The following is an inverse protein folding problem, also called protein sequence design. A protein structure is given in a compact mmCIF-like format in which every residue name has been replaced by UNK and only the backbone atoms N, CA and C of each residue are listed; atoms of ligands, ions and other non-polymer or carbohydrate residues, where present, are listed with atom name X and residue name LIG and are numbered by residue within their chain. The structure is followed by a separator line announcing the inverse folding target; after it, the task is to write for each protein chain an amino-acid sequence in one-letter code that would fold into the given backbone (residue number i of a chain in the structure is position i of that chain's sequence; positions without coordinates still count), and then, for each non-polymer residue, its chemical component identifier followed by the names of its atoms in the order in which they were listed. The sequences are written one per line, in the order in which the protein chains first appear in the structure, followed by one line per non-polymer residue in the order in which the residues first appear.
data_IF_805624643544
#
_entry.id   IF_805624643544
#
_cell.length_a   1.000
_cell.length_b   1.000
_cell.length_c   1.000
_cell.angle_alpha   90.00
_cell.angle_beta   90.00
_cell.angle_gamma   90.00
#
_symmetry.space_group_name_H-M   'P 1'
#
loop_
_entity.id
_entity.type
_entity.pdbx_description
1 polymer ?
#
# COMPACT_ATOMS: atom_id res chain seq x y z
N UNK A 1 -5.16 22.02 48.41
CA UNK A 1 -4.22 23.24 48.45
C UNK A 1 -4.23 23.60 46.80
N UNK A 2 -5.08 24.21 46.53
CA UNK A 2 -4.98 24.80 44.95
C UNK A 2 -4.04 25.31 44.44
N UNK A 3 -2.71 25.15 43.99
CA UNK A 3 -1.98 25.79 43.24
C UNK A 3 -2.10 26.57 42.41
N UNK A 4 -3.11 27.76 42.38
CA UNK A 4 -3.43 28.51 41.53
C UNK A 4 -2.09 29.03 40.45
N UNK A 5 -2.18 28.00 39.17
CA UNK A 5 -0.93 28.16 38.16
C UNK A 5 -1.11 29.55 37.95
N UNK A 6 0.69 30.45 37.61
CA UNK A 6 0.44 31.96 37.27
C UNK A 6 0.15 32.05 35.92
N UNK A 7 -0.53 33.34 35.68
CA UNK A 7 -0.94 33.78 34.49
C UNK A 7 0.14 33.37 33.28
N UNK A 8 1.43 33.50 33.61
CA UNK A 8 2.56 33.31 32.27
C UNK A 8 2.31 31.83 32.27
N UNK A 9 2.31 30.87 33.31
CA UNK A 9 2.14 29.47 32.65
C UNK A 9 1.07 29.05 32.34
N UNK A 10 -0.08 29.49 32.31
CA UNK A 10 -1.29 29.51 31.31
C UNK A 10 -1.46 30.22 30.25
N UNK A 11 -0.57 31.31 29.82
CA UNK A 11 -0.13 31.78 28.69
C UNK A 11 0.55 30.77 27.99
N UNK A 12 2.15 29.81 28.85
CA UNK A 12 2.67 29.25 27.99
C UNK A 12 2.16 28.09 27.67
N UNK A 13 1.07 27.47 28.44
CA UNK A 13 0.18 26.23 28.17
C UNK A 13 -0.16 26.52 26.72
N UNK A 14 -1.04 27.84 26.43
CA UNK A 14 -2.08 27.60 25.43
C UNK A 14 -1.10 28.08 24.01
N UNK A 15 0.12 28.52 24.26
CA UNK A 15 0.75 28.31 23.18
C UNK A 15 1.72 27.52 22.77
N UNK A 16 1.75 26.24 23.79
CA UNK A 16 2.38 25.29 23.66
C UNK A 16 1.63 24.30 22.95
N UNK A 17 0.01 24.30 23.23
CA UNK A 17 -1.12 23.46 22.52
C UNK A 17 -1.19 24.24 21.42
N UNK A 18 -1.70 25.72 21.25
CA UNK A 18 -1.26 25.91 19.57
C UNK A 18 -0.43 25.85 19.12
N UNK A 19 0.86 25.59 18.99
CA UNK A 19 2.06 25.44 18.35
C UNK A 19 2.05 23.55 18.05
N UNK A 20 1.11 22.99 18.83
CA UNK A 20 1.15 21.26 18.10
C UNK A 20 1.06 21.60 16.57
N UNK A 21 1.41 20.64 15.55
CA UNK A 21 1.35 20.20 14.29
C UNK A 21 -0.13 19.32 14.14
N UNK A 22 -0.10 18.82 15.23
CA UNK A 22 -1.25 17.33 15.43
C UNK A 22 -2.62 18.12 15.79
N UNK A 23 -3.92 17.98 14.95
CA UNK A 23 -4.94 17.93 15.49
C UNK A 23 -5.53 17.87 16.88
N UNK A 24 -5.52 18.82 18.10
CA UNK A 24 -5.84 18.38 19.10
C UNK A 24 -6.98 19.18 19.52
N UNK A 25 -8.08 18.59 19.86
CA UNK A 25 -9.45 19.17 20.60
C UNK A 25 -9.82 18.58 21.59
N UNK A 26 -10.97 19.58 22.80
CA UNK A 26 -11.29 18.87 23.95
C UNK A 26 -12.76 18.73 23.51
N UNK A 27 -13.87 17.72 23.94
CA UNK A 27 -15.32 17.35 23.39
C UNK A 27 -15.63 17.66 25.31
N UNK A 28 -16.56 17.76 25.69
CA UNK A 28 -17.52 17.98 26.41
C UNK A 28 -18.47 16.34 26.74
N UNK A 29 -18.96 16.42 27.82
CA UNK A 29 -19.99 15.34 27.65
C UNK A 29 -20.81 14.65 26.89
N UNK A 30 -21.02 15.87 26.21
CA UNK A 30 -22.35 15.85 25.20
C UNK A 30 -21.78 16.08 23.48
N UNK A 31 -20.30 15.47 23.74
CA UNK A 31 -19.32 15.47 22.27
C UNK A 31 -19.89 16.74 21.70
N UNK A 32 -19.73 17.95 22.51
CA UNK A 32 -19.83 19.30 22.07
C UNK A 32 -17.66 20.06 21.95
N UNK A 33 -17.51 20.45 20.78
CA UNK A 33 -15.95 21.47 21.18
C UNK A 33 -15.78 22.12 22.21
N UNK A 34 -15.23 22.40 23.16
CA UNK A 34 -14.77 23.17 24.30
C UNK A 34 -13.66 23.39 23.90
N UNK A 35 -11.68 23.01 23.15
CA UNK A 35 -11.30 23.71 22.90
C UNK A 35 -10.90 23.03 21.64
N UNK A 36 -10.00 24.03 20.68
CA UNK A 36 -9.42 23.28 19.42
C UNK A 36 -7.74 23.93 19.53
N UNK A 37 -7.17 23.30 19.08
CA UNK A 37 -5.98 23.90 18.74
C UNK A 37 -5.81 24.39 17.26
N UNK A 38 -4.71 25.51 16.99
CA UNK A 38 -4.66 25.79 15.26
C UNK A 38 -4.90 24.62 14.31
N UNK A 39 -4.08 23.76 14.61
CA UNK A 39 -3.84 22.06 13.74
C UNK A 39 -5.22 21.74 13.75
N UNK A 40 -6.40 21.93 14.51
CA UNK A 40 -7.66 20.89 14.56
C UNK A 40 -8.48 22.40 14.01
N UNK A 41 -8.69 23.32 13.82
CA UNK A 41 -9.27 24.55 12.71
C UNK A 41 -9.12 24.19 11.60
N UNK A 42 -7.43 24.13 11.20
CA UNK A 42 -7.39 23.45 9.78
C UNK A 42 -7.46 22.01 9.46
N UNK A 43 -8.03 21.22 10.43
CA UNK A 43 -7.92 19.97 10.05
C UNK A 43 -9.86 19.69 9.71
N UNK A 44 -10.49 20.48 10.51
CA UNK A 44 -12.17 20.61 10.44
C UNK A 44 -12.63 21.79 8.87
N UNK A 45 -11.49 22.80 8.56
CA UNK A 45 -11.40 24.01 7.68
C UNK A 45 -12.68 25.04 8.09
N UNK A 46 -12.50 25.27 9.11
CA UNK A 46 -13.02 25.71 9.97
C UNK A 46 -12.52 26.14 11.94
N UNK A 47 -13.06 28.29 11.86
CA UNK A 47 -12.36 28.45 13.30
C UNK A 47 -12.76 27.79 14.19
N UNK A 48 -11.84 27.98 15.66
CA UNK A 48 -12.18 27.29 16.86
C UNK A 48 -13.50 28.12 17.43
N UNK A 49 -14.09 29.52 16.82
CA UNK A 49 -15.41 30.59 17.48
C UNK A 49 -16.44 29.45 16.44
N UNK A 50 -16.15 29.28 15.54
CA UNK A 50 -17.55 28.45 14.72
C UNK A 50 -17.47 27.25 15.26
N UNK A 51 -16.68 26.43 15.44
CA UNK A 51 -16.78 24.75 16.23
C UNK A 51 -17.20 25.15 17.56
N UNK A 52 -16.76 25.52 18.11
CA UNK A 52 -16.78 25.54 20.10
C UNK A 52 -17.94 26.12 19.97
N UNK A 53 -18.66 24.59 20.90
CA UNK A 53 -19.97 24.56 21.04
C UNK A 53 -20.70 23.94 20.73
N UNK A 54 -20.70 23.82 18.83
CA UNK A 54 -21.38 22.81 18.35
C UNK A 54 -21.01 21.11 18.49
N UNK A 55 -21.57 20.09 17.87
CA UNK A 55 -21.56 19.02 18.00
C UNK A 55 -20.90 18.29 17.28
N UNK A 56 -19.38 17.28 17.45
CA UNK A 56 -18.83 16.55 16.56
C UNK A 56 -19.59 16.04 15.46
N UNK A 57 -20.88 15.22 15.75
CA UNK A 57 -21.67 14.46 15.02
C UNK A 57 -22.02 15.79 13.55
N UNK A 58 -21.65 16.98 13.73
CA UNK A 58 -22.43 17.97 12.71
C UNK A 58 -20.91 17.78 11.38
N UNK A 59 -19.79 17.51 12.08
CA UNK A 59 -18.48 17.40 11.23
C UNK A 59 -17.98 15.88 10.77
N UNK A 60 -18.25 15.03 11.72
CA UNK A 60 -17.96 13.88 10.99
C UNK A 60 -19.32 13.12 11.18
N UNK A 61 -19.31 12.08 10.49
CA UNK A 61 -20.74 10.87 10.16
C UNK A 61 -20.92 10.01 11.51
N UNK A 62 -22.19 10.09 11.90
CA UNK A 62 -22.36 9.66 13.18
C UNK A 62 -22.06 7.79 12.90
N UNK A 63 -21.85 7.73 12.23
CA UNK A 63 -21.59 5.75 12.11
C UNK A 63 -20.29 5.88 11.93
N UNK A 64 -19.06 6.93 11.72
CA UNK A 64 -17.78 6.79 11.91
C UNK A 64 -17.34 5.84 12.97
N UNK A 65 -16.28 4.83 12.88
CA UNK A 65 -15.40 4.48 13.56
C UNK A 65 -15.26 5.12 15.26
N UNK A 66 -14.95 6.47 14.46
CA UNK A 66 -14.54 7.78 15.56
C UNK A 66 -15.57 7.59 16.64
N UNK A 67 -16.76 7.48 15.85
CA UNK A 67 -17.73 7.83 16.99
C UNK A 67 -17.64 6.85 17.97
N UNK A 68 -17.76 5.15 17.67
CA UNK A 68 -17.62 3.91 18.51
C UNK A 68 -16.69 4.24 18.72
N UNK A 69 -15.26 4.72 18.83
CA UNK A 69 -13.97 4.82 19.59
C UNK A 69 -14.21 5.46 20.84
N UNK A 70 -14.88 6.88 20.52
CA UNK A 70 -14.96 7.85 21.60
C UNK A 70 -15.94 7.44 22.72
N UNK A 71 -17.16 6.30 22.11
CA UNK A 71 -18.13 5.57 22.83
C UNK A 71 -17.50 4.83 24.08
N UNK A 72 -16.91 4.09 23.08
CA UNK A 72 -15.40 3.06 24.40
C UNK A 72 -14.77 3.60 24.95
N UNK A 73 -14.43 4.83 24.78
CA UNK A 73 -13.29 5.50 25.45
C UNK A 73 -14.19 6.41 26.94
N UNK A 74 -15.42 6.37 26.49
CA UNK A 74 -16.35 7.31 27.55
C UNK A 74 -16.66 6.14 28.42
N UNK A 75 -16.81 5.02 28.23
CA UNK A 75 -17.94 3.62 28.82
C UNK A 75 -16.65 3.54 29.95
N UNK A 76 -15.41 3.20 29.06
CA UNK A 76 -14.22 2.83 29.91
C UNK A 76 -13.45 3.29 30.48
N UNK A 77 -13.81 5.23 30.61
CA UNK A 77 -13.24 6.11 31.26
C UNK A 77 -11.03 5.96 31.18
N UNK A 78 -11.02 5.88 30.41
CA UNK A 78 -9.66 5.07 30.28
C UNK A 78 -9.21 5.57 28.75
N UNK A 79 -7.73 6.06 28.32
CA UNK A 79 -7.02 6.17 26.85
C UNK A 79 -7.74 5.48 26.00
N UNK A 80 -7.68 5.10 25.21
CA UNK A 80 -7.90 4.40 24.04
C UNK A 80 -7.66 4.83 23.01
N UNK A 81 -6.97 4.12 21.88
CA UNK A 81 -6.07 4.49 20.85
C UNK A 81 -6.38 3.68 19.70
N UNK A 82 -6.26 3.88 18.55
CA UNK A 82 -6.77 3.60 17.23
C UNK A 82 -5.80 3.94 16.25
N UNK A 83 -5.63 2.92 15.25
CA UNK A 83 -4.62 2.88 14.36
C UNK A 83 -5.43 2.77 13.16
N UNK A 84 -5.42 3.55 11.87
CA UNK A 84 -5.95 3.73 10.61
C UNK A 84 -7.72 4.19 10.66
N UNK A 85 -7.98 4.65 11.03
CA UNK A 85 -9.73 5.26 10.97
C UNK A 85 -9.78 5.82 9.94
N UNK A 86 -10.37 5.32 8.96
CA UNK A 86 -10.86 6.23 8.10
C UNK A 86 -12.17 7.11 8.26
N UNK A 87 -11.80 8.53 8.16
CA UNK A 87 -12.59 9.67 8.27
C UNK A 87 -12.67 10.29 7.17
N UNK A 88 -14.31 10.57 6.68
CA UNK A 88 -14.71 10.52 5.50
C UNK A 88 -15.66 11.56 5.73
N UNK A 89 -15.42 12.90 5.44
CA UNK A 89 -16.32 14.22 5.54
C UNK A 89 -16.22 14.99 3.84
N UNK A 90 -17.68 15.27 3.61
CA UNK A 90 -17.56 16.62 2.44
C UNK A 90 -16.32 17.51 2.63
N UNK A 91 -16.21 18.34 3.97
CA UNK A 91 -15.40 19.31 4.37
C UNK A 91 -13.82 18.63 4.70
N UNK A 92 -13.36 17.42 4.90
CA UNK A 92 -12.43 16.80 5.43
C UNK A 92 -11.35 16.07 3.99
N UNK A 93 -12.64 15.65 3.18
CA UNK A 93 -12.21 14.96 2.75
C UNK A 93 -11.90 13.29 3.00
N UNK A 94 -11.49 12.34 2.33
CA UNK A 94 -11.07 10.84 2.83
C UNK A 94 -9.17 11.30 3.60
N UNK A 95 -9.80 10.97 4.65
CA UNK A 95 -8.22 10.73 6.03
C UNK A 95 -7.77 9.71 6.21
N UNK A 96 -6.86 9.21 6.87
CA UNK A 96 -6.26 7.75 7.69
C UNK A 96 -5.95 8.50 8.62
N UNK A 97 -6.34 8.47 10.06
CA UNK A 97 -6.01 8.62 11.37
C UNK A 97 -5.68 7.83 12.18
N UNK A 98 -4.42 8.61 12.60
CA UNK A 98 -4.16 7.42 14.21
C UNK A 98 -5.21 8.62 15.02
N UNK A 99 -6.27 7.62 16.06
CA UNK A 99 -6.28 8.68 16.79
C UNK A 99 -6.58 8.19 18.50
N UNK A 100 -5.97 9.02 19.05
CA UNK A 100 -6.02 8.65 20.20
C UNK A 100 -6.97 10.27 21.47
N UNK A 101 -7.74 8.99 22.00
CA UNK A 101 -9.05 9.78 22.91
C UNK A 101 -8.57 9.63 24.76
N UNK A 102 -8.13 10.68 25.60
CA UNK A 102 -8.54 10.14 26.89
C UNK A 102 -9.01 10.99 27.72
N UNK A 103 -9.59 10.34 29.04
CA UNK A 103 -10.28 11.09 29.76
C UNK A 103 -9.76 12.45 30.24
N UNK A 104 -9.85 13.99 30.09
CA UNK A 104 -9.36 14.69 30.03
C UNK A 104 -9.49 15.81 31.99
N UNK A 105 -8.88 15.61 32.56
CA UNK A 105 -9.30 15.93 34.20
C UNK A 105 -8.95 15.51 35.30
N UNK A 106 -9.65 16.03 36.12
CA UNK A 106 -9.47 15.22 37.54
C UNK A 106 -11.44 15.12 38.14
N UNK A 107 -11.62 13.82 38.46
CA UNK A 107 -13.18 13.51 38.54
C UNK A 107 -14.16 14.36 38.73
N UNK A 108 -13.65 15.16 39.84
CA UNK A 108 -14.85 16.27 40.44
C UNK A 108 -15.33 17.56 39.60
N UNK A 109 -14.18 18.31 38.58
CA UNK A 109 -14.03 19.77 37.84
C UNK A 109 -14.66 19.00 36.76
N UNK A 110 -13.70 18.07 35.94
CA UNK A 110 -14.34 18.29 34.33
C UNK A 110 -15.28 16.63 33.91
N UNK A 111 -15.62 16.72 34.75
CA UNK A 111 -17.02 15.43 34.22
C UNK A 111 -17.13 15.14 32.70
N UNK A 112 -16.61 13.80 32.08
CA UNK A 112 -16.95 13.52 31.04
C UNK A 112 -16.53 14.21 29.82
N UNK A 113 -15.36 15.24 29.84
CA UNK A 113 -14.15 15.88 29.18
C UNK A 113 -13.34 14.64 28.82
N UNK A 114 -13.16 14.82 26.94
CA UNK A 114 -12.53 13.77 26.23
C UNK A 114 -11.46 14.86 25.72
N UNK A 115 -9.99 14.47 25.59
CA UNK A 115 -9.17 14.50 24.72
C UNK A 115 -9.50 13.97 23.63
N UNK A 116 -9.39 14.74 22.64
CA UNK A 116 -8.65 13.99 21.49
C UNK A 116 -7.88 14.38 20.39
N UNK A 117 -6.75 13.82 19.92
CA UNK A 117 -5.59 13.69 19.21
C UNK A 117 -5.69 12.83 18.13
N UNK A 118 -5.65 13.51 16.74
CA UNK A 118 -5.59 13.02 15.58
C UNK A 118 -3.91 13.33 15.03
N UNK A 119 -3.72 12.07 14.34
CA UNK A 119 -1.93 11.90 13.49
C UNK A 119 -2.36 11.83 12.22
N UNK A 120 -2.51 12.55 11.61
CA UNK A 120 -2.57 12.01 10.20
C UNK A 120 -1.54 11.19 9.78
N UNK A 121 -2.31 9.98 9.45
CA UNK A 121 -1.02 8.98 8.84
C UNK A 121 -0.43 9.87 7.56
N UNK A 122 0.54 10.51 7.66
CA UNK A 122 1.12 10.94 6.64
C UNK A 122 1.75 9.75 5.63
N UNK A 123 0.87 10.14 3.96
CA UNK A 123 1.63 9.05 3.39
C UNK A 123 3.11 8.78 3.60
N UNK A 124 4.31 9.41 4.54
CA UNK A 124 5.42 9.47 4.87
C UNK A 124 5.68 8.35 5.89
N UNK A 125 4.93 7.86 6.48
CA UNK A 125 4.20 6.58 7.28
C UNK A 125 4.37 5.23 6.94
N UNK A 126 3.30 5.81 6.00
CA UNK A 126 3.21 4.36 4.52
C UNK A 126 4.42 4.13 3.87
N UNK A 127 5.49 5.15 3.47
CA UNK A 127 7.02 5.19 2.97
C UNK A 127 8.10 5.07 3.71
N UNK A 128 7.82 4.83 4.75
CA UNK A 128 8.65 4.80 6.02
C UNK A 128 8.35 3.46 6.04
N UNK A 129 7.08 2.72 6.44
CA UNK A 129 6.74 1.11 6.39
C UNK A 129 7.42 0.75 4.91
N UNK A 130 6.93 1.48 3.58
CA UNK A 130 7.88 0.33 2.27
C UNK A 130 9.04 1.16 2.39
N UNK A 131 10.07 2.12 2.59
CA UNK A 131 11.57 2.29 2.94
C UNK A 131 12.09 1.19 3.47
N UNK A 132 11.94 1.13 5.15
CA UNK A 132 12.04 -0.22 5.63
C UNK A 132 11.80 -1.87 5.16
N UNK A 133 10.82 -2.02 4.41
CA UNK A 133 10.62 -3.29 4.09
C UNK A 133 11.15 -2.77 2.34
N UNK A 134 11.61 -1.95 2.16
CA UNK A 134 12.50 -2.37 0.70
C UNK A 134 13.58 -2.03 0.90
N UNK A 135 14.24 -1.83 2.40
CA UNK A 135 15.85 -2.26 2.57
C UNK A 135 15.49 -3.72 3.03
N UNK A 136 14.56 -4.51 3.54
CA UNK A 136 14.38 -5.66 3.99
C UNK A 136 14.20 -6.55 3.06
N UNK A 137 13.58 -6.22 2.14
CA UNK A 137 13.02 -6.58 0.77
C UNK A 137 14.10 -6.80 -0.39
N UNK A 138 14.91 -5.53 -0.43
CA UNK A 138 16.23 -5.50 -1.34
C UNK A 138 17.20 -6.54 -0.75
N UNK A 139 17.65 -6.63 0.65
CA UNK A 139 18.63 -7.45 1.66
C UNK A 139 18.39 -9.02 1.38
N UNK A 140 16.93 -9.35 1.49
CA UNK A 140 16.26 -10.36 1.15
C UNK A 140 16.72 -11.19 -0.16
N UNK A 141 16.36 -9.68 -1.00
CA UNK A 141 16.28 -10.06 -2.35
C UNK A 141 17.67 -10.59 -3.08
N UNK A 142 18.67 -9.26 -2.67
CA UNK A 142 19.91 -9.67 -2.65
C UNK A 142 20.95 -10.87 -2.49
N UNK A 143 20.73 -11.51 -1.23
CA UNK A 143 20.83 -12.97 -0.70
C UNK A 143 19.94 -13.99 -1.42
N UNK A 144 18.93 -13.53 -2.23
CA UNK A 144 18.24 -14.66 -2.56
C UNK A 144 18.88 -14.93 -4.16
N UNK A 145 19.07 -13.69 -4.55
CA UNK A 145 19.87 -13.50 -5.68
C UNK A 145 21.27 -14.57 -5.89
N UNK A 146 21.90 -14.09 -4.65
CA UNK A 146 23.35 -15.01 -4.80
C UNK A 146 23.24 -16.15 -4.60
N UNK A 147 22.22 -16.46 -3.56
CA UNK A 147 21.54 -18.37 -3.48
C UNK A 147 21.12 -18.88 -4.80
N UNK A 148 20.61 -18.27 -5.33
CA UNK A 148 19.81 -18.65 -6.70
C UNK A 148 20.69 -18.96 -7.87
N UNK A 149 22.35 -18.23 -7.98
CA UNK A 149 22.86 -18.71 -8.62
C UNK A 149 23.68 -19.93 -8.19
N UNK A 150 23.95 -20.36 -6.85
CA UNK A 150 24.78 -21.18 -6.43
C UNK A 150 23.58 -22.65 -6.00
N UNK A 151 22.35 -22.33 -6.03
CA UNK A 151 21.51 -23.38 -6.25
C UNK A 151 20.63 -24.23 -7.78
N UNK A 152 21.13 -22.65 -8.76
CA UNK A 152 20.90 -23.43 -10.19
C UNK A 152 22.27 -24.16 -10.62
N UNK A 153 23.18 -23.87 -10.47
CA UNK A 153 24.57 -24.71 -10.77
C UNK A 153 24.20 -25.90 -10.21
N UNK A 154 24.07 -26.67 -8.88
CA UNK A 154 23.90 -27.92 -8.64
C UNK A 154 22.59 -28.63 -9.56
N UNK A 155 21.48 -27.70 -9.72
CA UNK A 155 20.30 -27.85 -10.26
C UNK A 155 20.90 -28.36 -11.75
N UNK A 156 21.63 -27.62 -12.28
CA UNK A 156 22.13 -27.94 -13.80
C UNK A 156 22.85 -29.38 -13.89
N UNK A 157 23.36 -29.35 -12.88
CA UNK A 157 24.22 -30.76 -12.72
C UNK A 157 22.80 -31.79 -12.94
N UNK A 158 22.25 -31.81 -11.86
CA UNK A 158 21.19 -32.75 -11.51
C UNK A 158 20.56 -33.15 -12.81
N UNK A 159 20.04 -32.01 -13.60
CA UNK A 159 19.24 -31.80 -14.44
C UNK A 159 20.70 -32.21 -15.94
N UNK A 160 21.28 -32.43 -16.02
CA UNK A 160 22.69 -33.12 -17.05
C UNK A 160 22.41 -34.35 -17.16
N UNK A 161 22.78 -34.79 -15.79
CA UNK A 161 23.01 -36.25 -15.16
C UNK A 161 21.51 -37.12 -15.60
N UNK A 162 20.85 -36.49 -14.89
CA UNK A 162 19.19 -37.10 -15.55
C UNK A 162 19.00 -37.32 -16.86
N UNK A 163 19.61 -36.53 -17.79
CA UNK A 163 19.71 -36.24 -19.10
C UNK A 163 19.84 -37.29 -20.03
N UNK A 164 21.18 -37.51 -19.51
CA UNK A 164 22.56 -38.48 -19.81
C UNK A 164 21.96 -39.99 -19.31
N UNK A 165 21.39 -40.21 -18.25
CA UNK A 165 20.53 -41.18 -17.85
C UNK A 165 19.44 -41.90 -18.48
N UNK A 166 18.85 -40.64 -18.99
CA UNK A 166 17.68 -40.81 -19.75
C UNK A 166 17.75 -41.66 -21.02
N UNK A 167 18.86 -42.23 -21.45
CA UNK A 167 19.31 -42.65 -23.04
C UNK A 167 19.12 -44.34 -23.03
N UNK A 168 19.37 -44.79 -21.76
CA UNK A 168 20.35 -45.71 -21.47
C UNK A 168 19.32 -46.45 -20.55
N UNK A 169 18.39 -46.14 -20.02
CA UNK A 169 17.42 -46.50 -18.75
C UNK A 169 15.99 -47.72 -19.75
N UNK A 170 15.69 -48.46 -19.24
CA UNK A 170 14.41 -48.77 -19.23
C UNK A 170 13.46 -47.81 -19.29
N UNK A 171 11.80 -48.03 -20.27
CA UNK A 171 10.82 -47.35 -20.25
C UNK A 171 10.61 -47.16 -18.73
N UNK A 172 10.57 -47.58 -17.87
CA UNK A 172 10.13 -47.77 -16.66
C UNK A 172 10.91 -46.74 -15.96
N UNK A 173 12.40 -47.04 -15.66
CA UNK A 173 12.91 -45.98 -15.04
C UNK A 173 13.22 -44.46 -16.11
N UNK A 174 12.62 -44.63 -17.56
CA UNK A 174 12.86 -43.36 -18.32
C UNK A 174 11.96 -42.21 -17.51
N UNK A 175 10.61 -42.57 -16.81
CA UNK A 175 9.66 -41.47 -16.35
C UNK A 175 10.12 -41.06 -15.36
N UNK A 176 11.05 -41.83 -14.54
CA UNK A 176 11.57 -41.48 -13.39
C UNK A 176 13.13 -40.33 -13.49
N UNK A 177 13.49 -40.43 -14.67
CA UNK A 177 14.48 -39.51 -15.39
C UNK A 177 14.20 -38.00 -16.05
N UNK A 178 12.77 -38.19 -16.29
CA UNK A 178 11.91 -37.42 -16.89
C UNK A 178 11.04 -36.48 -15.32
N UNK A 179 10.70 -36.94 -14.93
CA UNK A 179 9.98 -36.64 -13.66
C UNK A 179 11.23 -35.75 -12.47
N UNK A 180 12.67 -36.11 -12.82
CA UNK A 180 14.02 -35.23 -12.10
C UNK A 180 13.99 -33.96 -12.90
N UNK A 181 14.07 -34.28 -14.64
CA UNK A 181 14.03 -33.12 -15.33
C UNK A 181 12.97 -31.91 -15.25
N UNK A 182 11.81 -32.42 -15.05
CA UNK A 182 10.49 -31.70 -15.05
C UNK A 182 10.81 -30.54 -13.84
N UNK A 183 11.01 -31.68 -12.63
CA UNK A 183 11.17 -30.97 -11.13
C UNK A 183 12.08 -30.02 -10.77
N UNK A 184 13.50 -30.19 -11.49
CA UNK A 184 14.52 -29.27 -11.98
C UNK A 184 14.11 -28.39 -12.55
N UNK A 185 13.56 -28.23 -13.58
CA UNK A 185 12.87 -27.06 -14.10
C UNK A 185 12.23 -26.19 -13.56
N UNK A 186 10.93 -26.87 -12.54
CA UNK A 186 10.23 -25.96 -11.97
C UNK A 186 11.09 -25.33 -10.98
N UNK A 187 11.60 -26.01 -9.97
CA UNK A 187 12.76 -25.64 -9.29
C UNK A 187 13.32 -24.14 -9.64
N UNK A 188 14.20 -24.24 -11.35
CA UNK A 188 15.07 -23.37 -12.04
C UNK A 188 14.13 -22.13 -12.19
N UNK A 189 12.99 -22.49 -12.15
CA UNK A 189 12.00 -21.08 -13.01
C UNK A 189 11.71 -20.49 -11.30
N UNK A 190 11.52 -21.13 -10.50
CA UNK A 190 11.42 -20.53 -8.65
C UNK A 190 12.04 -19.88 -8.48
N UNK A 191 13.33 -20.19 -8.99
CA UNK A 191 14.83 -19.36 -8.81
C UNK A 191 14.93 -18.13 -9.76
N UNK A 192 13.90 -18.34 -10.68
CA UNK A 192 14.18 -17.28 -12.11
C UNK A 192 13.46 -15.95 -11.29
N UNK A 193 12.18 -16.42 -10.95
CA UNK A 193 11.39 -15.19 -10.42
C UNK A 193 12.14 -14.67 -9.00
N UNK A 194 12.99 -15.53 -8.05
CA UNK A 194 13.49 -14.32 -7.50
C UNK A 194 14.76 -13.55 -7.46
N UNK A 195 15.15 -14.28 -8.69
CA UNK A 195 15.94 -13.17 -9.32
C UNK A 195 15.20 -11.88 -9.94
N UNK A 196 14.34 -12.08 -10.56
CA UNK A 196 13.49 -10.66 -10.70
C UNK A 196 13.41 -9.60 -9.49
N UNK A 197 13.33 -10.42 -8.65
CA UNK A 197 12.85 -9.42 -7.42
C UNK A 197 14.11 -8.77 -7.00
N UNK A 198 15.12 -9.66 -7.41
CA UNK A 198 16.68 -8.98 -6.58
C UNK A 198 17.63 -8.05 -7.35
N UNK A 199 16.78 -8.03 -8.52
CA UNK A 199 17.21 -6.54 -9.56
C UNK A 199 18.31 -5.68 -9.14
N UNK A 200 19.53 -6.20 -8.50
CA UNK A 200 20.79 -4.79 -8.32
C UNK A 200 21.46 -4.72 -9.58
N UNK A 201 21.37 -4.86 -10.89
CA UNK A 201 21.63 -4.11 -11.57
C UNK A 201 21.58 -2.93 -12.31
N UNK A 202 22.16 -1.98 -11.86
CA UNK A 202 21.68 -0.47 -12.82
C UNK A 202 20.87 -0.86 -14.05
N UNK A 203 19.26 -0.12 -13.69
CA UNK A 203 18.70 -0.83 -14.93
C UNK A 203 18.18 0.74 -15.63
N UNK A 204 19.12 0.61 -16.95
CA UNK A 204 18.76 1.75 -17.96
C UNK A 204 17.68 1.78 -18.11
N UNK A 205 16.85 3.60 -17.49
CA UNK A 205 16.04 3.46 -17.57
C UNK A 205 15.54 4.26 -18.87
N UNK A 206 14.53 4.49 -19.89
CA UNK A 206 14.25 5.11 -20.76
C UNK A 206 12.48 5.62 -20.62
N UNK A 207 12.26 6.43 -21.75
CA UNK A 207 10.83 7.11 -21.93
C UNK A 207 10.09 6.04 -22.67
N UNK A 208 9.10 5.63 -21.50
CA UNK A 208 8.61 4.35 -22.32
C UNK A 208 6.93 4.70 -22.01
N UNK A 209 5.89 4.27 -23.15
CA UNK A 209 4.33 4.57 -23.24
C UNK A 209 4.21 3.49 -22.52
N UNK A 210 3.24 4.16 -20.77
CA UNK A 210 2.79 3.09 -20.27
C UNK A 210 1.14 2.36 -21.09
N UNK A 211 0.56 2.72 -21.75
CA UNK A 211 -0.36 2.32 -22.42
C UNK A 211 0.14 1.36 -23.57
N UNK A 212 1.33 1.42 -24.46
CA UNK A 212 1.80 0.34 -25.06
C UNK A 212 2.14 -0.82 -23.96
N UNK A 213 2.72 -0.64 -22.96
CA UNK A 213 2.90 -1.53 -21.90
C UNK A 213 1.48 -2.35 -21.58
N UNK A 214 0.65 -1.85 -21.31
CA UNK A 214 -0.94 -2.73 -20.66
C UNK A 214 -1.45 -3.27 -22.02
N UNK A 215 -1.43 -2.63 -22.92
CA UNK A 215 -1.86 -3.40 -24.56
C UNK A 215 -0.64 -4.57 -24.81
N UNK A 216 0.41 -4.73 -24.46
CA UNK A 216 1.19 -5.54 -24.50
C UNK A 216 0.61 -6.69 -23.51
N UNK A 217 0.69 -6.39 -22.39
CA UNK A 217 0.21 -7.32 -21.30
C UNK A 217 -1.07 -7.44 -21.10
N UNK A 218 -1.99 -6.94 -22.28
CA UNK A 218 -3.54 -7.68 -22.37
C UNK A 218 -3.62 -8.50 -23.61
N UNK A 219 -2.64 -8.50 -24.41
CA UNK A 219 -2.35 -9.29 -25.60
C UNK A 219 -2.10 -10.52 -24.70
N UNK A 220 -0.75 -10.76 -24.55
CA UNK A 220 -0.40 -12.02 -23.71
C UNK A 220 -1.40 -12.30 -22.68
N UNK A 221 -1.95 -12.15 -21.87
CA UNK A 221 -3.10 -12.54 -20.58
C UNK A 221 -4.29 -13.15 -21.28
N UNK A 222 -5.06 -12.22 -22.32
CA UNK A 222 -5.99 -12.86 -23.43
C UNK A 222 -5.78 -14.06 -24.19
N UNK A 223 -4.18 -14.33 -24.73
CA UNK A 223 -3.76 -15.83 -25.37
C UNK A 223 -3.49 -16.82 -24.43
N UNK A 224 -3.50 -16.55 -23.01
CA UNK A 224 -3.19 -17.38 -22.22
C UNK A 224 -4.05 -18.02 -21.17
N UNK A 225 -4.89 -16.82 -20.59
CA UNK A 225 -5.59 -17.02 -19.79
C UNK A 225 -7.25 -16.74 -20.16
N UNK A 226 -7.59 -16.27 -21.40
CA UNK A 226 -8.29 -16.87 -22.71
C UNK A 226 -10.01 -16.19 -22.47
N UNK A 227 -10.46 -16.83 -23.11
CA UNK A 227 -12.21 -16.67 -23.12
C UNK A 227 -13.35 -16.04 -22.15
N UNK A 228 -12.68 -15.70 -21.11
CA UNK A 228 -13.83 -15.58 -19.81
C UNK A 228 -13.88 -14.71 -19.28
N UNK A 229 -12.53 -13.70 -19.57
CA UNK A 229 -12.56 -12.21 -18.55
C UNK A 229 -13.13 -11.05 -19.76
N UNK A 230 -13.67 -10.19 -19.44
CA UNK A 230 -14.43 -9.41 -19.83
C UNK A 230 -13.18 -8.06 -19.34
N UNK A 231 -12.69 -7.44 -20.68
CA UNK A 231 -11.79 -6.58 -19.80
C UNK A 231 -11.83 -5.12 -20.77
N UNK A 232 -12.05 -4.08 -19.60
CA UNK A 232 -12.62 -3.28 -20.22
C UNK A 232 -11.56 -1.67 -19.77
N UNK A 233 -10.94 -0.86 -20.58
CA UNK A 233 -9.83 -0.14 -20.89
C UNK A 233 -10.26 1.28 -20.51
N UNK A 234 -10.04 2.23 -19.90
CA UNK A 234 -10.15 3.87 -19.88
C UNK A 234 -8.83 4.40 -19.47
N UNK A 235 -8.81 4.67 -20.82
CA UNK A 235 -6.94 5.73 -20.94
C UNK A 235 -7.27 7.02 -20.85
N UNK A 236 -6.66 7.47 -20.03
CA UNK A 236 -6.20 9.32 -20.31
C UNK A 236 -4.86 9.32 -21.50
N UNK A 237 -5.48 9.66 -22.68
CA UNK A 237 -4.09 9.73 -23.78
C UNK A 237 -3.91 10.66 -24.04
N UNK A 238 -3.58 11.79 -23.33
CA UNK A 238 -2.62 12.76 -22.32
C UNK A 238 -1.63 12.52 -21.60
N UNK A 239 -1.35 11.08 -21.13
CA UNK A 239 0.04 10.76 -20.07
C UNK A 239 0.78 10.98 -20.72
N UNK A 240 2.08 11.66 -20.33
CA UNK A 240 3.35 12.02 -20.51
C UNK A 240 3.75 10.49 -20.00
N UNK A 241 4.86 9.66 -21.18
CA UNK A 241 5.67 8.88 -20.68
C UNK A 241 6.49 8.47 -19.11
N UNK A 242 6.85 7.39 -19.05
CA UNK A 242 7.18 7.31 -17.55
C UNK A 242 8.73 6.83 -17.56
N UNK A 243 9.65 7.17 -17.24
CA UNK A 243 11.44 6.60 -17.10
C UNK A 243 11.24 5.38 -16.47
N UNK A 244 11.24 4.54 -17.39
CA UNK A 244 11.24 2.97 -16.90
C UNK A 244 11.83 1.84 -18.00
N UNK A 245 12.02 0.66 -17.38
CA UNK A 245 12.36 -0.22 -18.27
C UNK A 245 11.30 -1.05 -18.78
N UNK A 246 11.19 -1.28 -19.90
CA UNK A 246 10.02 -1.65 -20.49
C UNK A 246 9.71 -3.08 -20.28
N UNK A 247 10.60 -4.15 -20.30
CA UNK A 247 10.40 -5.40 -19.62
C UNK A 247 9.94 -5.55 -18.53
N UNK A 248 10.29 -5.12 -17.45
CA UNK A 248 10.32 -5.03 -15.98
C UNK A 248 9.11 -4.49 -15.97
N UNK A 249 8.31 -3.23 -16.39
CA UNK A 249 7.30 -2.86 -16.54
C UNK A 249 6.23 -4.01 -17.18
N UNK A 250 6.41 -4.82 -18.23
CA UNK A 250 5.58 -6.01 -18.86
C UNK A 250 5.45 -6.97 -17.69
N UNK A 251 6.63 -7.19 -16.86
CA UNK A 251 6.60 -8.67 -16.04
C UNK A 251 5.66 -7.88 -14.50
N UNK A 252 5.78 -7.07 -13.94
CA UNK A 252 4.82 -6.14 -13.07
C UNK A 252 3.40 -6.21 -13.56
N UNK A 253 2.76 -5.68 -14.58
CA UNK A 253 1.70 -5.90 -14.89
C UNK A 253 1.07 -7.20 -15.39
N UNK A 254 1.44 -7.43 -15.92
CA UNK A 254 1.61 -9.62 -15.95
C UNK A 254 1.12 -10.10 -14.87
N UNK A 255 1.84 -9.94 -13.47
CA UNK A 255 1.87 -10.40 -12.51
C UNK A 255 0.43 -9.91 -11.68
N UNK A 256 0.14 -8.79 -11.68
CA UNK A 256 -1.18 -8.10 -11.81
C UNK A 256 -2.17 -8.63 -12.27
N UNK A 257 -2.05 -8.43 -13.59
CA UNK A 257 -3.28 -9.43 -14.17
C UNK A 257 -3.34 -10.69 -14.03
N UNK A 258 -2.77 -11.15 -14.00
CA UNK A 258 -2.66 -12.41 -13.27
C UNK A 258 -3.26 -12.78 -12.23
N UNK A 259 -2.43 -12.48 -11.48
CA UNK A 259 -3.29 -12.33 -9.94
C UNK A 259 -5.02 -12.10 -9.92
N UNK A 260 -5.24 -10.93 -11.14
CA UNK A 260 -6.83 -11.12 -11.08
C UNK A 260 -7.68 -11.55 -11.39
N UNK A 261 -6.95 -12.59 -12.84
CA UNK A 261 -7.52 -13.89 -13.65
C UNK A 261 -7.95 -15.10 -12.47
N UNK A 262 -7.32 -15.06 -12.11
CA UNK A 262 -6.63 -16.40 -10.45
C UNK A 262 -8.06 -16.12 -9.80
N UNK A 263 -8.12 -14.49 -8.85
CA UNK A 263 -8.71 -14.09 -8.40
C UNK A 263 -10.31 -15.26 -8.27
N UNK A 264 -10.56 -14.94 -9.37
CA UNK A 264 -12.11 -14.65 -10.23
C UNK A 264 -12.65 -16.05 -10.30
N UNK A 265 -13.19 -16.86 -9.87
CA UNK A 265 -14.28 -18.13 -10.84
C UNK A 265 -14.87 -17.80 -11.79
N UNK A 266 -16.00 -16.84 -12.00
CA UNK A 266 -17.08 -16.61 -13.03
C UNK A 266 -17.36 -15.18 -13.09
N UNK A 267 -17.70 -15.15 -14.49
CA UNK A 267 -17.97 -13.66 -14.85
C UNK A 267 -16.73 -12.49 -14.52
N UNK A 268 -15.54 -13.02 -14.98
CA UNK A 268 -14.03 -11.96 -14.73
C UNK A 268 -14.15 -10.88 -15.33
N UNK A 269 -14.45 -10.08 -14.81
CA UNK A 269 -14.36 -8.30 -15.30
C UNK A 269 -12.59 -7.93 -14.48
N UNK A 270 -12.16 -7.59 -15.62
CA UNK A 270 -10.63 -6.38 -15.43
C UNK A 270 -11.24 -5.36 -16.01
N UNK A 271 -10.69 -4.19 -15.28
CA UNK A 271 -10.38 -3.07 -15.77
C UNK A 271 -9.59 -1.87 -15.47
N UNK A 272 -8.61 -1.71 -16.65
CA UNK A 272 -7.23 -0.96 -16.23
C UNK A 272 -7.89 0.54 -16.86
N UNK A 273 -7.67 1.36 -15.98
CA UNK A 273 -7.72 2.96 -15.55
C UNK A 273 -6.52 3.46 -15.88
N UNK A 274 -6.07 4.66 -16.76
CA UNK A 274 -4.91 5.26 -16.57
C UNK A 274 -5.76 6.86 -16.38
N UNK A 275 -4.58 7.93 -15.40
CA UNK A 275 -5.31 9.11 -15.19
C UNK A 275 -4.24 9.85 -14.69
N UNK A 276 -4.33 11.33 -14.73
CA UNK A 276 -3.56 12.40 -14.55
C UNK A 276 -3.85 12.87 -12.88
N UNK A 277 -2.85 12.06 -11.69
CA UNK A 277 -3.64 12.19 -10.78
C UNK A 277 -2.62 13.61 -10.21
N UNK A 278 -3.66 14.98 -10.32
CA UNK A 278 -2.90 16.22 -9.94
C UNK A 278 -2.27 16.22 -8.35
N UNK A 279 -1.21 16.44 -7.75
CA UNK A 279 -1.20 16.94 -6.16
C UNK A 279 -0.41 15.49 -5.49
N UNK A 280 -0.13 14.37 -6.21
CA UNK A 280 0.48 13.05 -5.57
C UNK A 280 1.85 13.24 -5.68
N UNK A 281 2.29 13.52 -4.59
CA UNK A 281 3.95 12.74 -3.81
C UNK A 281 4.55 12.68 -3.32
N UNK A 282 5.58 12.19 -3.35
CA UNK A 282 6.29 11.18 -2.66
C UNK A 282 7.40 12.26 -1.90
N UNK A 283 7.33 11.43 -0.41
CA UNK A 283 8.10 12.34 0.08
C UNK A 283 9.57 11.56 0.25
N UNK A 284 10.42 11.48 -0.24
CA UNK A 284 11.80 11.00 -0.20
C UNK A 284 12.92 11.23 0.70
N UNK A 285 13.96 10.40 0.78
CA UNK A 285 14.71 10.38 2.14
C UNK A 285 15.34 11.51 2.00
N UNK A 286 15.34 12.57 1.27
CA UNK A 286 16.07 13.70 1.05
C UNK A 286 14.85 15.32 1.05
N UNK A 287 15.35 16.34 1.15
CA UNK A 287 14.46 17.66 1.14
C UNK A 287 13.46 17.39 -0.04
N UNK A 288 13.68 16.55 -0.91
CA UNK A 288 12.92 16.90 -2.17
C UNK A 288 11.20 16.23 -2.28
N UNK A 289 10.74 16.27 -2.43
CA UNK A 289 8.80 15.65 -3.13
C UNK A 289 8.79 15.16 -4.41
N UNK A 290 8.97 13.82 -4.57
CA UNK A 290 9.31 13.45 -5.54
C UNK A 290 7.40 13.51 -6.23
N UNK A 291 6.93 14.34 -7.23
CA UNK A 291 5.76 14.32 -8.04
C UNK A 291 5.06 13.15 -8.67
N UNK A 292 4.64 12.22 -8.45
CA UNK A 292 4.03 10.98 -9.14
C UNK A 292 3.12 10.75 -9.53
N UNK A 293 2.26 11.71 -10.95
CA UNK A 293 1.15 11.90 -10.93
C UNK A 293 0.08 10.66 -11.98
N UNK A 294 1.53 10.26 -12.55
CA UNK A 294 0.83 9.28 -13.39
C UNK A 294 0.20 7.79 -13.06
N UNK A 295 -0.89 8.12 -13.11
CA UNK A 295 -1.31 6.95 -11.98
C UNK A 295 -2.35 5.54 -13.05
N UNK A 296 -1.85 4.58 -12.77
CA UNK A 296 -2.40 3.44 -13.59
C UNK A 296 -3.31 2.17 -12.07
N UNK A 297 -4.44 2.17 -12.63
CA UNK A 297 -5.20 1.05 -11.77
C UNK A 297 -5.56 -0.16 -12.61
N UNK A 298 -5.47 -1.13 -11.47
CA UNK A 298 -5.87 -2.39 -12.48
C UNK A 298 -7.23 -3.05 -10.93
N UNK A 299 -8.31 -2.85 -11.47
CA UNK A 299 -9.20 -3.20 -10.85
C UNK A 299 -9.88 -5.14 -11.45
N UNK A 300 -10.60 -5.36 -10.25
CA UNK A 300 -10.73 -6.64 -10.45
C UNK A 300 -12.37 -6.78 -9.20
N UNK A 301 -13.31 -7.50 -10.42
CA UNK A 301 -14.18 -7.63 -9.60
C UNK A 301 -14.36 -9.40 -8.88
N UNK A 302 -12.52 -9.37 -8.03
CA UNK A 302 -13.03 -10.64 -7.18
C UNK A 302 -13.03 -10.83 -5.85
N UNK A 303 -12.80 -11.54 -5.24
CA UNK A 303 -13.88 -12.27 -3.74
C UNK A 303 -12.82 -10.92 -2.74
N UNK A 304 -12.09 -10.05 -3.23
CA UNK A 304 -11.26 -9.64 -2.33
C UNK A 304 -10.04 -10.13 -1.68
N UNK A 305 -9.10 -9.02 -0.89
CA UNK A 305 -8.34 -9.75 -0.01
C UNK A 305 -8.33 -9.56 1.56
N UNK A 306 -7.99 -10.40 2.04
CA UNK A 306 -8.29 -10.57 3.68
C UNK A 306 -7.81 -9.62 4.27
N UNK A 307 -8.44 -8.62 5.23
CA UNK A 307 -8.08 -8.15 6.54
C UNK A 307 -6.59 -8.10 6.86
N UNK A 308 -6.68 -9.79 7.15
CA UNK A 308 -5.17 -10.39 7.70
C UNK A 308 -3.97 -10.18 6.84
N UNK A 309 -4.01 -10.36 5.48
CA UNK A 309 -3.39 -10.33 4.33
C UNK A 309 -2.80 -8.77 3.67
N UNK A 310 -3.59 -8.06 4.05
CA UNK A 310 -4.02 -6.65 3.60
C UNK A 310 -2.76 -6.27 3.44
N UNK A 311 -1.89 -5.88 4.79
CA UNK A 311 -0.62 -5.37 5.30
C UNK A 311 0.13 -5.49 5.08
N UNK A 312 0.65 -6.97 4.46
CA UNK A 312 1.62 -7.93 4.14
C UNK A 312 1.50 -8.73 2.86
N UNK A 313 0.12 -7.85 2.06
CA UNK A 313 0.50 -8.71 0.28
C UNK A 313 1.56 -8.70 -0.60
N UNK A 314 2.59 -7.42 0.25
CA UNK A 314 3.86 -6.95 -1.16
C UNK A 314 4.67 -7.62 -0.12
N UNK A 315 4.61 -8.66 0.74
CA UNK A 315 6.35 -8.92 1.27
C UNK A 315 6.44 -10.61 0.71
N UNK A 316 7.68 -10.63 0.20
CA UNK A 316 7.97 -12.17 -0.31
C UNK A 316 7.23 -13.08 0.57
N UNK A 317 6.87 -13.86 -0.01
CA UNK A 317 6.22 -15.88 0.20
C UNK A 317 5.23 -15.18 1.03
N UNK A 318 4.18 -14.12 0.87
CA UNK A 318 3.18 -14.11 1.40
C UNK A 318 1.84 -14.28 0.09
N UNK A 319 0.96 -15.25 0.27
CA UNK A 319 0.07 -15.56 -0.42
C UNK A 319 -0.93 -16.12 0.62
N UNK A 320 -2.22 -15.69 0.07
CA UNK A 320 -4.13 -16.49 0.27
C UNK A 320 -4.03 -17.26 -0.41
N UNK A 321 -3.57 -17.91 -1.55
CA UNK A 321 -3.39 -19.23 -2.30
C UNK A 321 -2.78 -20.42 -2.12
N UNK A 322 -3.31 -21.56 -1.75
CA UNK A 322 -2.74 -22.98 -1.72
C UNK A 322 -1.63 -23.30 -3.14
N UNK A 323 -0.53 -23.24 -3.10
CA UNK A 323 0.62 -23.63 -3.79
C UNK A 323 0.90 -21.93 -3.98
N UNK A 324 0.69 -21.12 -4.14
CA UNK A 324 0.65 -19.62 -4.49
C UNK A 324 2.52 -19.07 -3.80
N UNK A 325 3.04 -18.70 -4.23
CA UNK A 325 4.86 -18.87 -4.21
C UNK A 325 4.66 -17.45 -3.61
N UNK A 326 3.66 -16.64 -3.36
CA UNK A 326 3.82 -15.18 -2.65
C UNK A 326 5.20 -14.32 -3.18
N UNK A 327 5.37 -14.18 -4.67
CA UNK A 327 6.72 -13.43 -4.92
C UNK A 327 5.84 -12.24 -5.81
N UNK A 328 4.92 -12.95 -6.37
CA UNK A 328 4.48 -11.91 -7.43
C UNK A 328 4.52 -10.50 -7.61
N UNK A 329 3.40 -10.47 -6.09
CA UNK A 329 3.28 -9.01 -5.56
C UNK A 329 4.62 -8.27 -4.72
N UNK A 330 5.48 -9.01 -4.22
CA UNK A 330 6.79 -8.60 -3.81
C UNK A 330 7.84 -8.17 -5.06
N UNK A 331 7.58 -8.62 -6.58
CA UNK A 331 8.11 -8.11 -7.69
C UNK A 331 7.70 -7.01 -8.01
N UNK A 332 6.07 -7.12 -8.03
CA UNK A 332 5.58 -5.58 -8.27
C UNK A 332 5.97 -4.47 -7.73
N UNK A 333 5.99 -4.73 -6.48
CA UNK A 333 6.61 -3.53 -5.56
C UNK A 333 8.33 -3.51 -5.95
N UNK A 334 8.81 -4.06 -5.45
CA UNK A 334 10.28 -3.73 -6.21
C UNK A 334 10.24 -3.25 -7.56
N UNK A 335 9.49 -3.51 -8.54
CA UNK A 335 9.99 -2.93 -10.03
C UNK A 335 9.25 -1.68 -9.86
N UNK A 336 8.52 -1.53 -9.08
CA UNK A 336 7.30 -0.02 -9.02
C UNK A 336 8.41 0.95 -8.35
N UNK A 337 9.18 0.46 -7.34
CA UNK A 337 10.29 1.10 -6.61
C UNK A 337 11.46 1.45 -7.22
N UNK A 338 11.91 0.84 -8.18
CA UNK A 338 12.85 1.06 -8.88
C UNK A 338 12.60 2.01 -10.40
N UNK A 339 11.19 2.43 -10.24
CA UNK A 339 10.54 3.06 -10.56
C UNK A 339 10.37 4.53 -10.49
N UNK A 340 11.35 4.67 -9.47
CA UNK A 340 10.93 5.80 -8.34
C UNK A 340 8.73 6.17 -8.29
N UNK A 341 8.01 5.09 -8.17
CA UNK A 341 6.67 4.73 -8.58
C UNK A 341 6.83 4.25 -6.96
N UNK A 342 4.81 4.50 -6.90
CA UNK A 342 4.07 3.95 -5.55
C UNK A 342 3.33 2.82 -6.07
N UNK A 343 3.11 1.79 -5.24
CA UNK A 343 1.96 1.00 -5.24
C UNK A 343 1.27 0.96 -3.76
N UNK A 344 -0.52 0.80 -4.13
CA UNK A 344 -1.11 0.78 -3.21
C UNK A 344 -2.15 -0.25 -3.42
N UNK A 345 -2.51 -0.69 -2.38
CA UNK A 345 -4.26 -1.59 -3.09
C UNK A 345 -5.49 -0.84 -1.79
N UNK A 346 -6.44 -1.58 -2.56
CA UNK A 346 -8.14 -1.10 -2.27
C UNK A 346 -8.39 -2.13 -2.08
N UNK A 347 -9.50 -3.31 -1.25
CA UNK A 347 -9.69 -4.35 -1.23
C UNK A 347 -10.48 -4.29 -0.90
N UNK A 348 -12.16 -4.97 -0.93
CA UNK A 348 -13.45 -5.04 -0.35
C UNK A 348 -14.00 -6.22 -1.52
N UNK A 349 -14.65 -7.30 -0.91
CA UNK A 349 -15.40 -8.17 -1.31
C UNK A 349 -16.20 -7.63 -2.30
N UNK A 350 -15.58 -8.49 -3.82
CA UNK A 350 -16.11 -7.84 -5.26
C UNK A 350 -15.65 -6.95 -5.80
N UNK A 351 -14.57 -6.49 -5.07
CA UNK A 351 -13.84 -4.96 -5.54
C UNK A 351 -12.39 -4.60 -5.23
N UNK A 352 -11.24 -5.32 -5.97
CA UNK A 352 -9.63 -5.20 -5.43
C UNK A 352 -9.40 -3.93 -6.58
N UNK A 353 -8.75 -2.58 -6.07
CA UNK A 353 -7.80 -2.03 -7.36
C UNK A 353 -6.38 -2.11 -6.65
N UNK A 354 -5.85 -1.99 -7.26
CA UNK A 354 -4.07 -1.89 -7.08
C UNK A 354 -4.07 -0.62 -7.75
N UNK A 355 -3.29 0.19 -7.49
CA UNK A 355 -3.17 1.90 -7.98
C UNK A 355 -1.52 1.89 -8.11
N UNK A 356 -0.88 1.97 -9.27
CA UNK A 356 0.57 2.79 -9.33
C UNK A 356 0.42 3.97 -9.88
N UNK A 357 1.37 4.51 -8.58
CA UNK A 357 1.92 5.71 -9.60
C UNK A 357 3.58 5.88 -9.91
N UNK A 358 3.46 6.84 -10.88
CA UNK A 358 4.41 6.44 -11.59
C UNK A 358 5.06 8.31 -11.84
N UNK A 359 6.31 8.96 -11.78
CA UNK A 359 7.15 9.96 -11.89
C UNK A 359 7.06 10.10 -13.70
N UNK A 360 6.56 11.07 -14.42
CA UNK A 360 6.76 11.89 -15.39
C UNK A 360 8.38 11.51 -16.08
N UNK A 361 8.54 10.83 -17.42
CA UNK A 361 10.16 11.12 -17.90
C UNK A 361 10.24 12.18 -18.07
N UNK A 362 11.81 12.23 -17.32
CA UNK A 362 12.58 13.75 -17.82
C UNK A 362 12.67 14.32 -16.18
N UNK A 363 12.13 13.95 -15.08
CA UNK A 363 11.74 14.37 -13.79
C UNK A 363 12.88 14.41 -13.00
N UNK A 364 14.11 15.53 -12.57
CA UNK A 364 15.02 15.66 -12.16
C UNK A 364 14.42 15.52 -10.27
N UNK A 365 14.89 14.32 -9.33
CA UNK A 365 14.22 14.69 -8.11
C UNK A 365 14.96 15.93 -7.52
N UNK A 366 14.05 17.19 -7.52
CA UNK A 366 14.85 18.09 -6.85
C UNK A 366 15.01 18.18 -5.00
#
# INVERSE_FOLDING_TARGET
MDEIASPDTQLEATHILASLPNPVFLLDGADRFVFLNHAAEMFFDSSATMLTGSELAQQIPADSSLMALLARARSQMASVADQGIELASPRIGMKLLNVQIAPFGDRSAHEGRMLVTFQERALAERLRGQSLFHGAARSISAMAALLAHEVKNPLAGIKGAAQLLQADLSPENQEFARMIVEETNRVTALLDRMEGIAGGGQVTLSPVNIHEVLDHCLRIASASYGAHMTVKRRYDPSLPPVDGHRDLLIQAFLNMIKNAFEAIEKKSELTIVTSYARGRRLSGAGAGRLHVPIQVEVIDNGPGISPELRDNIFDPFVSGKPGGSGLGLALVASVVADHGGLVEVDSAPGRTVFRINFPPAGQEVS
#
